data_IF_515740696344
#
_entry.id   IF_515740696344
#
_cell.length_a   1.000
_cell.length_b   1.000
_cell.length_c   1.000
_cell.angle_alpha   90.00
_cell.angle_beta   90.00
_cell.angle_gamma   90.00
#
_symmetry.space_group_name_H-M   'P 1'
#
loop_
_entity.id
_entity.type
_entity.pdbx_description
1 polymer ?
#
# COMPACT_ATOMS: atom_id res chain seq x y z
N UNK A 1 -28.61 22.48 -62.01
CA UNK A 1 -30.14 24.01 -61.50
C UNK A 1 -31.36 23.15 -60.99
N UNK A 2 -31.64 23.44 -59.58
CA UNK A 2 -33.22 22.65 -59.08
C UNK A 2 -32.10 22.24 -57.84
N UNK A 3 -31.36 22.75 -56.94
CA UNK A 3 -31.28 22.49 -55.86
C UNK A 3 -31.94 23.10 -54.42
N UNK A 4 -33.12 21.87 -53.96
CA UNK A 4 -33.95 22.00 -52.86
C UNK A 4 -33.73 23.38 -52.05
N UNK A 5 -34.28 24.03 -51.43
CA UNK A 5 -34.56 25.00 -50.53
C UNK A 5 -35.31 23.94 -49.68
N UNK A 6 -34.20 23.30 -48.93
CA UNK A 6 -35.05 22.14 -47.99
C UNK A 6 -34.82 22.78 -46.19
N UNK A 7 -35.83 23.60 -45.89
CA UNK A 7 -36.54 23.76 -44.44
C UNK A 7 -35.39 24.33 -43.64
N UNK A 8 -35.39 25.62 -43.72
CA UNK A 8 -34.82 26.15 -42.58
C UNK A 8 -36.81 26.27 -41.52
N UNK A 9 -36.34 26.07 -40.53
CA UNK A 9 -37.48 26.35 -39.46
C UNK A 9 -38.13 28.07 -39.35
N UNK A 10 -38.95 27.85 -39.87
CA UNK A 10 -40.23 29.22 -39.76
C UNK A 10 -40.76 29.15 -38.54
N UNK A 11 -40.38 29.14 -37.18
CA UNK A 11 -40.28 30.06 -35.98
C UNK A 11 -39.86 31.61 -35.80
N UNK A 12 -40.87 31.90 -35.32
CA UNK A 12 -40.69 33.71 -35.05
C UNK A 12 -39.82 34.44 -35.53
N UNK A 13 -39.06 34.73 -36.50
CA UNK A 13 -37.89 35.22 -37.21
C UNK A 13 -37.56 36.99 -36.20
N UNK A 14 -38.10 37.48 -35.50
CA UNK A 14 -38.36 38.99 -34.95
C UNK A 14 -37.40 39.29 -34.31
N UNK A 15 -36.08 38.36 -34.01
CA UNK A 15 -35.20 38.67 -32.66
C UNK A 15 -33.96 38.34 -33.43
N UNK A 16 -33.84 37.82 -34.70
CA UNK A 16 -32.42 37.51 -35.39
C UNK A 16 -32.57 38.16 -36.83
N UNK A 17 -31.87 39.41 -36.79
CA UNK A 17 -32.24 40.26 -37.38
C UNK A 17 -31.21 39.46 -39.14
N UNK A 18 -31.79 39.60 -40.17
CA UNK A 18 -31.17 39.00 -41.74
C UNK A 18 -29.99 38.29 -41.96
N UNK A 19 -29.27 37.77 -40.91
CA UNK A 19 -27.85 37.17 -40.92
C UNK A 19 -28.24 36.11 -41.33
N UNK A 20 -27.18 35.17 -41.85
CA UNK A 20 -26.95 33.88 -42.15
C UNK A 20 -26.48 33.32 -41.13
N UNK A 21 -27.69 32.52 -40.36
CA UNK A 21 -27.36 31.05 -39.40
C UNK A 21 -26.21 30.55 -39.23
N UNK A 22 -24.71 31.39 -38.86
CA UNK A 22 -23.70 30.34 -38.66
C UNK A 22 -23.97 29.62 -37.89
N UNK A 23 -23.50 27.99 -37.93
CA UNK A 23 -22.90 26.88 -37.38
C UNK A 23 -21.52 27.26 -36.71
N UNK A 24 -22.08 26.62 -34.90
CA UNK A 24 -20.53 26.41 -34.24
C UNK A 24 -19.40 25.74 -34.83
N UNK A 25 -18.05 26.35 -34.36
CA UNK A 25 -17.66 25.58 -34.76
C UNK A 25 -17.14 24.22 -33.76
N UNK A 26 -16.56 22.92 -34.36
CA UNK A 26 -16.24 22.00 -33.44
C UNK A 26 -15.39 22.17 -32.34
N UNK A 27 -14.18 23.30 -32.42
CA UNK A 27 -13.15 23.59 -31.95
C UNK A 27 -13.75 24.49 -30.50
N UNK A 28 -14.75 25.34 -30.77
CA UNK A 28 -15.42 26.30 -30.13
C UNK A 28 -16.30 25.82 -28.92
N UNK A 29 -17.25 24.24 -29.80
CA UNK A 29 -17.69 23.52 -28.89
C UNK A 29 -16.67 22.54 -27.88
N UNK A 30 -15.93 22.11 -28.25
CA UNK A 30 -15.06 21.32 -27.48
C UNK A 30 -14.75 22.69 -26.23
N UNK A 31 -14.00 23.58 -27.31
CA UNK A 31 -12.93 24.32 -25.90
C UNK A 31 -14.20 25.17 -24.93
N UNK A 32 -15.52 25.38 -25.14
CA UNK A 32 -16.61 25.29 -24.02
C UNK A 32 -16.69 24.39 -23.38
N UNK A 33 -16.90 23.32 -23.65
CA UNK A 33 -17.10 21.92 -21.97
C UNK A 33 -15.34 22.10 -21.60
N UNK A 34 -14.04 22.21 -22.30
CA UNK A 34 -13.39 22.66 -21.33
C UNK A 34 -13.45 23.84 -20.21
N UNK A 35 -13.78 24.42 -20.60
CA UNK A 35 -13.99 25.77 -19.93
C UNK A 35 -14.89 25.61 -18.88
N UNK A 36 -15.92 24.66 -19.36
CA UNK A 36 -16.99 24.53 -18.24
C UNK A 36 -16.18 23.41 -17.52
N UNK A 37 -15.91 22.29 -17.68
CA UNK A 37 -15.08 21.81 -16.41
C UNK A 37 -14.01 21.51 -15.71
N UNK A 38 -13.29 22.91 -16.11
CA UNK A 38 -12.22 23.56 -15.26
C UNK A 38 -12.97 24.35 -14.06
N UNK A 39 -14.02 25.27 -14.54
CA UNK A 39 -14.72 25.78 -13.63
C UNK A 39 -15.99 24.96 -12.46
N UNK A 40 -16.17 23.75 -13.04
CA UNK A 40 -17.45 22.95 -12.43
C UNK A 40 -16.26 22.07 -11.65
N UNK A 41 -15.00 21.76 -12.14
CA UNK A 41 -14.75 20.85 -11.62
C UNK A 41 -14.07 21.31 -9.86
N UNK A 42 -13.42 22.31 -9.10
CA UNK A 42 -13.41 22.73 -8.24
C UNK A 42 -15.09 22.42 -7.31
N UNK A 43 -15.84 23.34 -7.67
CA UNK A 43 -17.49 22.96 -7.07
C UNK A 43 -17.89 21.85 -7.06
N UNK A 44 -17.50 20.74 -7.85
CA UNK A 44 -17.62 19.52 -7.40
C UNK A 44 -17.31 18.58 -6.31
N UNK A 45 -15.85 19.12 -6.65
CA UNK A 45 -14.77 18.50 -5.53
C UNK A 45 -15.23 18.94 -3.78
N UNK A 46 -15.38 20.57 -3.89
CA UNK A 46 -16.29 20.66 -2.52
C UNK A 46 -17.58 20.34 -2.12
N UNK A 47 -18.41 20.26 -3.02
CA UNK A 47 -19.36 19.78 -2.72
C UNK A 47 -19.60 17.69 -2.49
N UNK A 48 -18.13 17.46 -2.83
CA UNK A 48 -17.97 15.57 -2.81
C UNK A 48 -17.24 15.58 -1.60
N UNK A 49 -16.74 16.82 -1.05
CA UNK A 49 -15.64 16.82 0.16
C UNK A 49 -16.77 15.74 1.25
N UNK A 50 -17.85 15.81 1.87
CA UNK A 50 -18.59 15.36 3.27
C UNK A 50 -18.29 13.99 2.51
N UNK A 51 -18.70 13.48 1.49
CA UNK A 51 -18.55 11.99 1.02
C UNK A 51 -17.97 11.33 1.03
N UNK A 52 -16.15 11.81 0.65
CA UNK A 52 -14.87 11.31 0.67
C UNK A 52 -14.43 11.26 1.40
N UNK A 53 -14.70 12.20 2.63
CA UNK A 53 -14.51 11.65 3.98
C UNK A 53 -14.85 10.67 4.88
N UNK A 54 -15.72 10.24 4.89
CA UNK A 54 -16.46 9.21 5.00
C UNK A 54 -16.16 7.55 4.25
N UNK A 55 -15.99 8.02 2.88
CA UNK A 55 -14.89 7.32 2.23
C UNK A 55 -13.69 6.99 2.52
N UNK A 56 -13.07 7.90 3.10
CA UNK A 56 -11.68 7.84 3.52
C UNK A 56 -11.93 7.20 5.14
N UNK A 57 -13.10 7.39 5.96
CA UNK A 57 -13.24 6.81 7.08
C UNK A 57 -13.51 5.14 7.34
N UNK A 58 -14.01 4.86 6.15
CA UNK A 58 -14.79 3.69 6.13
C UNK A 58 -14.01 2.86 5.49
N UNK A 59 -12.86 3.60 4.86
CA UNK A 59 -11.38 2.56 4.52
C UNK A 59 -10.44 1.99 5.77
N UNK A 60 -10.47 2.98 6.85
CA UNK A 60 -10.05 2.68 8.05
C UNK A 60 -10.43 1.61 8.93
N UNK A 61 -11.71 1.67 9.09
CA UNK A 61 -12.77 0.26 9.74
C UNK A 61 -13.10 -0.64 9.04
N UNK A 62 -12.05 -0.70 7.50
CA UNK A 62 -12.20 -1.99 6.73
C UNK A 62 -13.38 -2.64 6.21
N UNK A 63 -14.76 -2.21 6.17
CA UNK A 63 -16.08 -2.04 5.93
C UNK A 63 -16.62 -1.91 4.76
N UNK A 64 -15.96 -3.03 4.01
CA UNK A 64 -15.98 -3.79 2.47
C UNK A 64 -17.36 -3.16 1.84
N UNK A 65 -18.76 -3.40 2.46
CA UNK A 65 -19.90 -3.35 1.78
C UNK A 65 -20.08 -1.27 1.75
N UNK A 66 -20.19 -0.84 2.85
CA UNK A 66 -20.06 0.89 2.64
C UNK A 66 -19.53 1.26 1.91
N UNK A 67 -18.24 0.25 1.40
CA UNK A 67 -17.19 1.42 0.85
C UNK A 67 -17.43 1.36 -0.86
N UNK A 68 -18.02 0.52 -1.46
CA UNK A 68 -18.64 -0.07 -2.51
C UNK A 68 -19.81 1.06 -2.10
N UNK A 69 -21.11 1.11 -1.96
CA UNK A 69 -22.28 2.33 -1.91
C UNK A 69 -21.54 3.75 -2.06
N UNK A 70 -20.63 3.88 -1.01
CA UNK A 70 -20.22 5.59 -0.94
C UNK A 70 -20.08 6.00 -2.59
N UNK A 71 -18.76 5.17 -2.73
CA UNK A 71 -18.29 5.06 -4.37
C UNK A 71 -19.53 5.00 -5.27
N UNK A 72 -20.28 4.35 -5.26
CA UNK A 72 -21.52 4.40 -6.27
C UNK A 72 -22.26 5.66 -6.33
N UNK A 73 -22.36 5.93 -4.65
CA UNK A 73 -23.41 7.35 -4.18
C UNK A 73 -22.52 8.99 -4.58
N UNK A 74 -21.48 8.50 -4.56
CA UNK A 74 -20.26 9.41 -4.80
C UNK A 74 -20.13 10.07 -6.56
N UNK A 75 -20.16 8.86 -7.27
CA UNK A 75 -20.63 8.65 -8.65
C UNK A 75 -21.86 9.12 -9.28
N UNK A 76 -23.07 8.60 -8.60
CA UNK A 76 -23.92 9.17 -8.98
C UNK A 76 -24.21 11.23 -8.34
N UNK A 77 -23.60 11.56 -7.13
CA UNK A 77 -23.70 12.56 -7.45
C UNK A 77 -22.70 13.45 -8.51
N UNK A 78 -22.17 13.12 -8.70
CA UNK A 78 -21.10 13.60 -10.21
C UNK A 78 -22.04 13.57 -11.35
N UNK A 79 -22.74 12.87 -11.52
CA UNK A 79 -23.99 13.15 -12.36
C UNK A 79 -24.72 13.55 -12.37
N UNK A 80 -25.65 13.98 -11.65
CA UNK A 80 -26.22 14.81 -10.60
C UNK A 80 -26.14 16.09 -11.17
N UNK A 81 -25.05 16.33 -10.35
CA UNK A 81 -24.45 17.92 -10.60
C UNK A 81 -24.40 18.56 -11.86
N UNK A 82 -23.62 17.62 -12.65
CA UNK A 82 -22.90 17.79 -14.36
C UNK A 82 -24.14 17.73 -15.12
N UNK A 83 -25.16 17.08 -15.00
CA UNK A 83 -26.42 17.29 -15.86
C UNK A 83 -27.36 18.30 -15.27
N UNK A 84 -27.50 18.59 -13.90
CA UNK A 84 -28.29 19.55 -13.18
C UNK A 84 -27.77 21.37 -13.83
N UNK A 85 -26.39 21.13 -13.70
CA UNK A 85 -25.45 22.38 -14.34
C UNK A 85 -25.75 22.85 -16.00
N UNK A 86 -25.97 21.66 -16.10
CA UNK A 86 -26.24 21.65 -17.94
C UNK A 86 -27.55 22.14 -18.40
N UNK A 87 -28.17 21.30 -17.81
CA UNK A 87 -29.61 21.17 -18.07
C UNK A 87 -30.29 22.94 -17.64
N UNK A 88 -29.85 23.42 -16.26
CA UNK A 88 -30.34 24.79 -15.62
C UNK A 88 -29.84 25.82 -16.53
N UNK A 89 -28.29 25.72 -17.12
CA UNK A 89 -28.06 26.73 -17.59
C UNK A 89 -28.09 27.26 -18.85
N UNK A 90 -28.71 26.21 -19.79
CA UNK A 90 -29.45 25.75 -21.03
C UNK A 90 -30.78 26.16 -20.87
N UNK A 91 -31.74 25.70 -20.30
CA UNK A 91 -32.73 26.30 -20.10
C UNK A 91 -32.79 27.38 -19.70
N UNK A 92 -32.10 27.94 -18.72
CA UNK A 92 -32.40 29.57 -18.52
C UNK A 92 -31.38 30.95 -19.62
N UNK A 93 -30.46 30.15 -20.26
CA UNK A 93 -30.11 31.23 -21.22
C UNK A 93 -29.44 30.75 -22.65
N UNK A 94 -29.54 29.04 -22.62
CA UNK A 94 -29.11 28.60 -23.86
C UNK A 94 -27.45 28.44 -24.12
N UNK A 95 -27.17 28.84 -22.79
CA UNK A 95 -26.13 28.61 -22.72
C UNK A 95 -24.81 28.96 -21.06
N UNK A 96 -23.98 27.81 -21.03
CA UNK A 96 -23.58 27.44 -19.98
C UNK A 96 -22.00 28.43 -20.30
N UNK A 97 -21.52 28.75 -18.97
CA UNK A 97 -20.15 29.54 -18.42
C UNK A 97 -19.09 29.95 -19.62
N UNK A 98 -18.61 28.59 -19.93
CA UNK A 98 -18.12 28.69 -21.16
C UNK A 98 -18.12 28.51 -22.40
N UNK A 99 -19.63 28.02 -22.72
CA UNK A 99 -20.53 28.98 -23.48
C UNK A 99 -20.29 30.33 -23.90
N UNK A 100 -20.64 31.00 -23.08
CA UNK A 100 -20.99 32.72 -22.75
C UNK A 100 -19.29 33.32 -23.06
N UNK A 101 -18.27 31.74 -22.98
CA UNK A 101 -16.61 32.79 -22.82
C UNK A 101 -16.42 32.83 -24.35
N UNK A 102 -16.68 31.44 -25.26
CA UNK A 102 -16.53 30.97 -26.80
C UNK A 102 -17.95 32.25 -27.36
N UNK A 103 -18.96 32.54 -27.30
CA UNK A 103 -20.04 32.86 -27.95
C UNK A 103 -20.83 31.81 -28.84
N UNK A 104 -21.06 30.66 -28.24
CA UNK A 104 -21.85 29.47 -28.55
C UNK A 104 -22.79 29.82 -28.04
N UNK A 105 -24.40 29.24 -28.92
CA UNK A 105 -25.37 29.60 -28.09
C UNK A 105 -26.13 28.26 -28.78
N UNK A 106 -26.96 27.69 -27.36
CA UNK A 106 -27.67 26.27 -28.08
C UNK A 106 -29.16 26.82 -28.16
N UNK A 107 -30.08 26.75 -28.70
CA UNK A 107 -31.48 27.09 -29.78
C UNK A 107 -32.29 25.79 -30.23
N UNK A 108 -33.38 25.51 -29.77
CA UNK A 108 -34.01 24.57 -30.33
C UNK A 108 -34.33 24.63 -31.54
N UNK A 109 -34.49 22.79 -32.14
CA UNK A 109 -34.42 23.05 -33.91
C UNK A 109 -36.50 23.48 -33.83
N UNK A 110 -37.06 23.66 -33.00
CA UNK A 110 -38.67 23.24 -32.92
C UNK A 110 -39.19 24.59 -32.34
N UNK A 111 -38.19 25.46 -32.11
CA UNK A 111 -38.68 26.88 -31.56
C UNK A 111 -37.75 27.44 -30.45
N UNK A 112 -38.35 27.63 -29.13
CA UNK A 112 -38.47 27.95 -27.64
C UNK A 112 -37.40 26.38 -26.93
N UNK A 113 -36.27 27.13 -26.71
CA UNK A 113 -35.73 25.61 -25.76
C UNK A 113 -36.43 25.08 -24.69
N UNK A 114 -36.96 24.06 -24.53
CA UNK A 114 -37.71 23.20 -23.56
C UNK A 114 -36.75 22.94 -22.21
N UNK A 115 -37.33 22.64 -20.98
CA UNK A 115 -36.13 21.95 -19.95
C UNK A 115 -36.14 20.34 -20.30
N UNK A 116 -37.00 19.84 -20.80
CA UNK A 116 -36.97 18.64 -21.17
C UNK A 116 -35.53 18.55 -22.18
N UNK A 117 -35.76 18.80 -23.16
CA UNK A 117 -34.44 18.61 -24.54
C UNK A 117 -33.36 19.31 -23.89
N UNK A 118 -33.48 20.29 -22.64
CA UNK A 118 -31.84 20.31 -22.30
C UNK A 118 -31.57 19.78 -21.18
N UNK A 119 -32.58 18.98 -20.33
CA UNK A 119 -32.34 17.51 -19.86
C UNK A 119 -31.58 16.30 -20.43
N UNK A 120 -32.51 16.07 -21.76
CA UNK A 120 -31.99 15.11 -22.81
C UNK A 120 -30.93 15.34 -23.12
N UNK A 121 -30.94 16.73 -23.69
CA UNK A 121 -28.93 16.64 -24.29
C UNK A 121 -27.70 16.22 -23.26
N UNK A 122 -27.91 17.22 -21.82
CA UNK A 122 -27.12 17.36 -20.99
C UNK A 122 -26.59 15.69 -20.45
N UNK A 123 -28.25 14.68 -20.18
CA UNK A 123 -28.21 13.46 -19.83
C UNK A 123 -26.96 12.66 -21.33
N UNK A 124 -27.45 13.49 -22.46
CA UNK A 124 -26.87 12.57 -23.64
C UNK A 124 -25.03 13.11 -23.33
N UNK A 125 -25.03 14.40 -23.57
CA UNK A 125 -23.62 14.45 -23.13
C UNK A 125 -22.63 14.15 -22.30
N UNK A 126 -23.32 13.31 -21.01
CA UNK A 126 -22.53 12.65 -19.94
C UNK A 126 -22.87 11.24 -20.48
N UNK A 127 -23.38 10.66 -21.29
CA UNK A 127 -23.13 9.28 -21.90
C UNK A 127 -22.34 9.68 -23.12
N UNK A 128 -21.88 10.18 -23.58
CA UNK A 128 -20.88 10.14 -24.65
C UNK A 128 -19.87 10.98 -23.95
N UNK A 129 -19.55 11.44 -22.99
CA UNK A 129 -18.29 11.13 -22.20
C UNK A 129 -18.24 9.82 -21.20
N UNK A 130 -18.72 9.32 -21.03
CA UNK A 130 -18.95 7.52 -21.06
C UNK A 130 -18.05 6.69 -21.76
N UNK A 131 -18.73 6.88 -22.86
CA UNK A 131 -18.17 6.99 -24.42
C UNK A 131 -16.68 7.51 -25.32
N UNK A 132 -16.51 8.10 -23.76
CA UNK A 132 -15.12 9.21 -24.32
C UNK A 132 -15.02 9.68 -25.60
N UNK A 133 -16.37 10.56 -25.61
CA UNK A 133 -16.36 11.27 -27.19
C UNK A 133 -16.80 10.86 -27.82
N UNK A 134 -16.04 9.16 -28.23
CA UNK A 134 -16.70 8.90 -29.52
C UNK A 134 -17.70 9.58 -30.07
N UNK A 135 -19.08 9.48 -29.93
CA UNK A 135 -19.95 9.88 -30.45
C UNK A 135 -20.61 11.20 -30.78
N UNK A 136 -19.13 12.19 -30.19
CA UNK A 136 -19.14 13.69 -30.51
C UNK A 136 -18.61 14.01 -31.95
N UNK A 137 -17.81 12.79 -32.52
CA UNK A 137 -17.20 12.75 -33.96
C UNK A 137 -18.40 12.53 -35.32
N UNK A 138 -19.42 12.30 -34.66
CA UNK A 138 -20.83 12.84 -35.58
C UNK A 138 -20.85 14.33 -35.47
N UNK A 139 -20.34 14.86 -35.41
CA UNK A 139 -20.42 16.51 -35.49
C UNK A 139 -19.85 16.75 -37.23
N UNK A 140 -18.55 15.83 -37.55
CA UNK A 140 -17.96 16.44 -38.59
C UNK A 140 -18.84 15.64 -40.12
N UNK A 141 -19.65 14.41 -39.80
CA UNK A 141 -20.29 13.93 -41.12
C UNK A 141 -21.63 14.62 -41.10
N UNK A 142 -22.52 14.96 -40.22
CA UNK A 142 -23.64 15.44 -40.33
C UNK A 142 -23.77 16.89 -41.19
N UNK A 143 -24.75 17.18 -41.54
CA UNK A 143 -24.83 18.94 -42.86
C UNK A 143 -24.86 19.59 -41.89
N UNK A 144 -25.59 19.56 -40.96
CA UNK A 144 -25.75 20.64 -39.69
C UNK A 144 -25.06 20.74 -38.42
N UNK A 145 -23.70 20.06 -38.54
CA UNK A 145 -22.81 19.68 -37.47
C UNK A 145 -24.05 19.45 -36.13
N UNK A 146 -24.47 18.38 -36.16
CA UNK A 146 -25.70 18.08 -34.97
C UNK A 146 -24.60 16.37 -34.36
N UNK A 147 -24.26 16.69 -33.43
CA UNK A 147 -23.42 15.60 -32.62
C UNK A 147 -24.62 14.83 -31.79
N UNK A 148 -24.61 13.55 -31.82
CA UNK A 148 -25.71 12.57 -31.60
C UNK A 148 -26.80 13.79 -29.98
N UNK A 149 -25.96 13.84 -29.02
CA UNK A 149 -26.58 14.63 -27.97
C UNK A 149 -27.34 15.80 -28.61
N UNK A 150 -27.24 16.47 -29.62
CA UNK A 150 -27.68 17.39 -30.05
C UNK A 150 -29.11 16.96 -30.53
N UNK A 151 -28.79 15.43 -31.65
CA UNK A 151 -30.12 15.18 -32.10
C UNK A 151 -31.05 15.02 -31.35
N UNK A 152 -30.89 13.68 -30.11
CA UNK A 152 -31.40 13.51 -28.96
C UNK A 152 -32.39 14.70 -27.96
N UNK A 153 -32.14 15.68 -28.02
CA UNK A 153 -32.51 17.16 -27.39
C UNK A 153 -32.76 17.91 -28.06
N UNK A 154 -32.64 17.03 -29.47
CA UNK A 154 -33.54 18.29 -30.88
C UNK A 154 -33.12 19.36 -30.60
N UNK A 155 -31.82 20.10 -30.46
CA UNK A 155 -31.10 21.13 -30.63
C UNK A 155 -30.16 21.28 -31.61
N UNK A 156 -29.85 22.78 -32.01
CA UNK A 156 -28.94 23.28 -32.71
C UNK A 156 -28.25 24.08 -32.26
N UNK A 157 -26.69 24.28 -32.12
CA UNK A 157 -25.67 25.28 -31.33
C UNK A 157 -25.13 26.20 -33.13
N UNK A 158 -25.04 27.34 -32.41
CA UNK A 158 -25.09 29.08 -33.60
C UNK A 158 -23.94 29.31 -32.68
N UNK A 159 -23.24 30.14 -33.91
CA UNK A 159 -21.87 30.90 -33.34
C UNK A 159 -22.32 32.22 -33.79
N UNK A 160 -22.00 33.26 -32.16
CA UNK A 160 -22.75 34.64 -32.46
C UNK A 160 -21.64 35.03 -32.75
N UNK A 161 -19.99 34.64 -33.08
CA UNK A 161 -18.90 35.85 -33.39
C UNK A 161 -18.52 35.06 -35.37
N UNK A 162 -18.55 33.88 -35.33
CA UNK A 162 -18.13 33.67 -36.58
C UNK A 162 -18.60 32.22 -37.08
N UNK A 163 -19.34 32.79 -38.30
CA UNK A 163 -20.32 31.36 -38.84
C UNK A 163 -19.48 30.82 -39.24
N UNK A 164 -19.96 29.25 -39.31
CA UNK A 164 -18.90 28.00 -40.52
C UNK A 164 -19.92 27.76 -40.82
N UNK A 165 -19.89 27.30 -42.02
CA UNK A 165 -20.45 26.72 -43.02
C UNK A 165 -20.49 24.97 -42.55
N UNK A 166 -21.08 24.37 -43.94
CA UNK A 166 -20.96 22.94 -44.16
C UNK A 166 -19.56 21.98 -43.66
N UNK A 167 -19.57 20.83 -43.57
CA UNK A 167 -18.33 20.21 -43.08
C UNK A 167 -17.61 19.55 -44.45
N UNK A 168 -16.68 20.39 -44.88
CA UNK A 168 -15.96 20.10 -46.11
C UNK A 168 -15.27 18.78 -46.34
N UNK A 169 -15.39 18.09 -47.42
CA UNK A 169 -14.39 16.78 -47.75
C UNK A 169 -13.64 16.35 -47.00
N UNK A 170 -12.41 17.03 -46.51
CA UNK A 170 -11.33 17.36 -45.79
C UNK A 170 -11.26 17.16 -44.76
N UNK A 171 -12.67 17.67 -43.39
CA UNK A 171 -12.90 17.61 -42.50
C UNK A 171 -13.25 16.17 -42.07
N UNK A 172 -14.26 15.60 -43.48
CA UNK A 172 -15.06 14.15 -42.86
C UNK A 172 -13.59 12.86 -43.09
N UNK A 173 -12.87 13.33 -43.64
CA UNK A 173 -11.76 12.74 -43.38
C UNK A 173 -10.72 12.27 -42.24
N UNK A 174 -10.64 13.98 -41.86
CA UNK A 174 -9.96 14.28 -40.67
C UNK A 174 -10.59 13.99 -39.44
N UNK A 175 -11.88 13.35 -39.47
CA UNK A 175 -12.98 13.04 -38.21
C UNK A 175 -12.69 11.91 -38.13
N UNK A 176 -12.60 10.75 -38.98
CA UNK A 176 -11.97 9.53 -38.56
C UNK A 176 -10.59 9.06 -38.52
N UNK A 177 -9.69 10.10 -38.33
CA UNK A 177 -8.37 10.07 -37.88
C UNK A 177 -8.28 10.31 -36.46
N UNK A 178 -8.37 11.66 -36.32
CA UNK A 178 -9.18 11.82 -34.84
C UNK A 178 -9.84 10.92 -34.25
N UNK A 179 -10.84 10.32 -34.48
CA UNK A 179 -11.64 9.03 -33.65
C UNK A 179 -10.88 7.75 -33.65
N UNK A 180 -9.74 7.26 -34.32
CA UNK A 180 -8.83 6.76 -34.70
C UNK A 180 -8.20 6.87 -33.01
N UNK A 181 -7.30 8.09 -33.37
CA UNK A 181 -6.25 8.48 -32.12
C UNK A 181 -6.89 8.36 -31.09
N UNK A 182 -7.98 9.37 -30.71
CA UNK A 182 -9.30 9.32 -29.45
C UNK A 182 -9.33 7.73 -28.67
N UNK A 183 -9.81 7.25 -29.73
CA UNK A 183 -9.77 5.72 -29.47
C UNK A 183 -8.27 4.64 -28.59
N UNK A 184 -7.37 5.15 -29.41
CA UNK A 184 -6.01 4.99 -28.84
C UNK A 184 -5.36 5.39 -27.49
N UNK A 185 -5.85 6.76 -27.47
CA UNK A 185 -5.37 7.18 -26.10
C UNK A 185 -6.24 6.88 -25.03
N UNK A 186 -7.63 7.08 -25.15
CA UNK A 186 -8.48 6.42 -24.56
C UNK A 186 -8.23 4.62 -23.85
N UNK A 187 -7.98 3.77 -24.78
CA UNK A 187 -6.94 2.44 -24.06
C UNK A 187 -5.93 2.39 -23.23
N UNK A 188 -4.68 3.87 -23.69
CA UNK A 188 -3.95 4.41 -22.96
C UNK A 188 -4.36 4.48 -21.84
N UNK A 189 -4.65 5.53 -21.99
CA UNK A 189 -5.59 6.38 -20.12
C UNK A 189 -6.18 5.38 -19.30
N UNK A 190 -7.16 4.85 -19.92
CA UNK A 190 -7.97 3.69 -19.21
C UNK A 190 -7.11 2.42 -18.54
N UNK A 191 -6.13 1.84 -19.07
CA UNK A 191 -4.75 0.99 -18.73
C UNK A 191 -4.27 1.65 -17.87
N UNK A 192 -4.22 3.00 -18.00
CA UNK A 192 -2.85 3.81 -17.25
C UNK A 192 -3.68 3.67 -15.71
N UNK A 193 -4.73 4.16 -15.60
CA UNK A 193 -6.00 4.02 -14.58
C UNK A 193 -6.19 2.93 -13.67
N UNK A 194 -6.15 1.90 -14.49
CA UNK A 194 -6.33 0.34 -14.00
C UNK A 194 -5.07 -0.18 -13.47
N UNK A 195 -3.83 0.16 -13.76
CA UNK A 195 -2.48 -0.23 -13.67
C UNK A 195 -2.39 1.38 -11.69
N UNK A 196 -2.92 2.24 -11.85
CA UNK A 196 -2.86 2.77 -10.71
C UNK A 196 -4.04 2.48 -9.69
N UNK A 197 -5.43 1.96 -10.38
CA UNK A 197 -6.13 0.99 -9.24
C UNK A 197 -5.44 -0.21 -8.61
N UNK A 198 -4.71 -0.54 -9.33
CA UNK A 198 -4.47 -1.82 -8.81
C UNK A 198 -3.10 -1.90 -7.62
N UNK A 199 -2.31 -0.89 -8.51
CA UNK A 199 -1.37 -0.16 -7.23
C UNK A 199 -2.13 -0.07 -5.49
N UNK A 200 -3.18 0.82 -5.17
CA UNK A 200 -3.55 0.96 -4.60
C UNK A 200 -4.20 -0.36 -3.36
N UNK A 201 -4.68 -1.43 -4.01
CA UNK A 201 -5.03 -2.65 -3.27
C UNK A 201 -4.17 -3.63 -2.93
N UNK A 202 -3.03 -3.49 -2.95
CA UNK A 202 -2.67 -4.36 -2.43
C UNK A 202 -1.38 -4.38 -1.14
N UNK A 203 -0.92 -3.07 -0.93
CA UNK A 203 0.03 -2.91 0.09
C UNK A 203 -0.55 -3.77 1.63
N UNK A 204 -1.70 -2.74 1.37
CA UNK A 204 -2.55 -3.03 3.23
C UNK A 204 -3.14 -4.08 3.43
N UNK A 205 -3.49 -4.47 2.24
CA UNK A 205 -4.00 -6.16 2.47
C UNK A 205 -3.49 -7.29 2.50
N UNK A 206 -2.60 -7.32 1.81
CA UNK A 206 -1.36 -8.24 2.19
C UNK A 206 -0.62 -8.11 3.22
N UNK A 207 -0.28 -7.37 4.02
CA UNK A 207 0.46 -6.87 5.24
C UNK A 207 -0.51 -7.56 6.33
N UNK A 208 -1.87 -7.04 6.31
CA UNK A 208 -2.86 -7.64 7.30
C UNK A 208 -3.30 -9.29 6.85
N UNK A 209 -3.52 -9.90 6.12
CA UNK A 209 -3.46 -11.30 5.62
C UNK A 209 -2.42 -11.98 6.59
N UNK A 210 -1.02 -11.36 6.50
CA UNK A 210 0.32 -11.94 6.79
C UNK A 210 0.02 -12.19 8.47
N UNK A 211 -0.43 -11.34 9.38
CA UNK A 211 -0.48 -11.09 10.43
C UNK A 211 -1.99 -11.91 11.33
N UNK A 212 -2.40 -12.01 10.34
CA UNK A 212 -3.83 -13.06 10.34
C UNK A 212 -3.41 -14.52 10.55
N UNK A 213 -2.52 -14.98 9.37
CA UNK A 213 -2.48 -16.30 9.25
C UNK A 213 -1.54 -16.73 10.29
N UNK A 214 -0.55 -16.14 10.50
CA UNK A 214 0.54 -16.42 12.00
C UNK A 214 -0.40 -16.41 13.18
N UNK A 215 -1.46 -15.72 13.30
CA UNK A 215 -2.13 -15.56 14.44
C UNK A 215 -2.97 -16.57 14.80
N UNK A 216 -4.12 -17.33 13.50
CA UNK A 216 -4.95 -18.34 13.54
C UNK A 216 -4.11 -19.95 13.87
N UNK A 217 -2.60 -19.66 13.87
CA UNK A 217 -2.29 -21.13 14.24
C UNK A 217 -1.94 -20.94 15.24
N UNK A 218 -1.26 -19.87 16.10
CA UNK A 218 -1.09 -19.65 17.40
C UNK A 218 -2.13 -19.65 18.49
N UNK A 219 -2.93 -19.15 18.02
CA UNK A 219 -4.08 -19.11 18.75
C UNK A 219 -4.01 -17.29 19.18
N UNK A 220 -5.43 -16.63 19.84
CA UNK A 220 -5.53 -15.18 20.40
C UNK A 220 -4.36 -14.86 21.65
N UNK A 221 -3.62 -15.80 21.95
CA UNK A 221 -2.77 -15.44 23.24
C UNK A 221 -1.86 -14.23 22.54
N UNK A 222 -1.80 -13.09 23.45
CA UNK A 222 -0.85 -12.53 23.57
C UNK A 222 1.13 -12.54 23.51
N UNK A 223 0.99 -13.57 24.45
CA UNK A 223 2.33 -14.34 24.69
C UNK A 223 2.74 -14.71 23.55
N UNK A 224 1.85 -15.78 23.36
CA UNK A 224 2.29 -16.17 21.73
C UNK A 224 3.02 -15.12 20.40
N UNK A 225 2.16 -14.00 20.64
CA UNK A 225 2.31 -13.16 19.87
C UNK A 225 3.77 -12.36 19.57
N UNK A 226 3.65 -11.91 20.98
CA UNK A 226 4.88 -11.75 21.25
C UNK A 226 6.23 -13.00 21.25
N UNK A 227 6.01 -13.71 21.44
CA UNK A 227 7.31 -14.94 20.73
C UNK A 227 7.26 -14.53 19.11
N UNK A 228 6.49 -14.64 18.44
CA UNK A 228 6.52 -14.65 17.27
C UNK A 228 7.67 -13.58 16.75
N UNK A 229 7.29 -12.34 17.58
CA UNK A 229 7.80 -11.17 17.32
C UNK A 229 9.49 -11.05 17.55
N UNK A 230 9.41 -11.53 19.21
CA UNK A 230 10.96 -11.86 19.13
C UNK A 230 11.68 -12.25 18.50
N UNK A 231 11.26 -13.51 17.59
CA UNK A 231 11.89 -14.11 16.71
C UNK A 231 11.72 -13.56 15.34
N UNK A 232 11.12 -12.28 14.93
CA UNK A 232 11.11 -12.09 13.64
C UNK A 232 10.27 -12.96 13.24
N UNK A 233 9.14 -12.98 13.08
CA UNK A 233 8.28 -13.65 12.70
C UNK A 233 6.90 -12.67 11.94
N UNK A 234 6.70 -11.99 12.98
CA UNK A 234 5.62 -10.64 12.96
C UNK A 234 6.19 -9.48 12.96
N UNK A 235 5.54 -8.62 12.19
CA UNK A 235 6.07 -7.42 12.24
C UNK A 235 5.54 -5.98 13.15
N UNK A 236 6.15 -5.20 13.59
CA UNK A 236 5.93 -4.40 15.06
C UNK A 236 4.35 -4.09 15.05
N UNK A 237 3.79 -3.65 13.74
CA UNK A 237 2.59 -3.10 13.80
C UNK A 237 1.36 -4.11 14.43
N UNK A 238 1.76 -5.49 13.79
CA UNK A 238 1.02 -7.38 14.06
C UNK A 238 1.24 -6.93 15.42
N UNK A 239 2.29 -7.06 16.38
CA UNK A 239 2.24 -7.16 18.21
C UNK A 239 1.23 -5.40 18.70
N UNK A 240 1.94 -4.83 17.66
CA UNK A 240 0.80 -3.17 18.36
C UNK A 240 -0.46 -3.64 18.73
N UNK A 241 -1.13 -4.34 17.47
CA UNK A 241 -2.86 -4.05 17.42
C UNK A 241 -3.14 -5.10 18.51
N UNK A 242 -2.32 -6.11 18.63
CA UNK A 242 -2.58 -7.16 19.36
C UNK A 242 -2.21 -6.92 20.72
N UNK A 243 -1.39 -5.96 21.25
CA UNK A 243 -1.03 -5.72 22.21
C UNK A 243 -1.77 -4.44 23.17
N UNK A 244 -2.87 -4.00 22.08
CA UNK A 244 -3.94 -2.74 22.19
C UNK A 244 -5.07 -3.59 22.51
N UNK A 245 -5.55 -4.70 21.63
CA UNK A 245 -6.50 -5.68 21.87
C UNK A 245 -6.88 -6.04 23.32
N UNK A 246 -5.45 -6.52 24.09
CA UNK A 246 -5.36 -7.19 24.90
C UNK A 246 -5.61 -6.40 26.30
N UNK A 247 -4.60 -5.00 26.22
CA UNK A 247 -5.15 -3.72 26.60
C UNK A 247 -6.74 -3.62 27.21
N UNK A 248 -7.48 -3.18 26.00
CA UNK A 248 -9.26 -3.02 25.70
C UNK A 248 -9.73 -4.19 26.57
N UNK A 249 -9.20 -5.68 26.40
CA UNK A 249 -10.04 -6.62 27.57
C UNK A 249 -9.83 -6.65 28.74
N UNK A 250 -8.42 -5.70 29.44
CA UNK A 250 -7.77 -5.74 30.56
C UNK A 250 -6.59 -7.02 31.22
N UNK A 251 -6.89 -7.75 29.90
CA UNK A 251 -6.50 -9.04 30.21
C UNK A 251 -4.78 -8.95 29.95
N UNK A 252 -3.64 -9.37 30.95
CA UNK A 252 -2.20 -9.21 31.04
C UNK A 252 -2.11 -8.07 30.66
N UNK A 253 -2.36 -7.08 31.41
CA UNK A 253 -1.92 -5.35 31.14
C UNK A 253 -0.71 -5.16 31.19
N UNK A 254 0.11 -5.89 31.99
CA UNK A 254 2.02 -5.39 32.21
C UNK A 254 2.59 -5.58 31.23
N UNK A 255 2.26 -7.45 30.76
CA UNK A 255 3.08 -7.96 29.59
C UNK A 255 2.51 -7.28 28.10
N UNK A 256 1.23 -6.50 27.95
CA UNK A 256 0.49 -5.83 26.92
C UNK A 256 1.22 -4.26 26.67
N UNK A 257 1.27 -3.59 27.83
CA UNK A 257 1.90 -2.46 27.92
C UNK A 257 3.88 -2.91 27.86
N UNK A 258 4.53 -4.09 28.21
CA UNK A 258 5.67 -4.55 27.64
C UNK A 258 5.96 -4.83 25.67
N UNK A 259 4.84 -5.32 25.49
CA UNK A 259 4.33 -5.65 24.00
C UNK A 259 4.55 -4.28 23.32
N UNK A 260 3.77 -3.66 23.70
CA UNK A 260 3.75 -1.95 23.43
C UNK A 260 5.46 -1.17 23.14
N UNK A 261 5.69 -1.32 24.12
CA UNK A 261 7.12 -0.99 24.06
C UNK A 261 7.70 -1.27 23.38
N UNK A 262 8.36 -2.67 23.07
CA UNK A 262 8.99 -3.52 21.75
C UNK A 262 8.55 -3.12 20.74
N UNK A 263 7.12 -2.73 20.27
CA UNK A 263 6.59 -2.89 19.18
C UNK A 263 7.06 -1.14 18.80
N UNK A 264 7.28 -0.37 20.09
CA UNK A 264 7.69 1.11 19.15
C UNK A 264 9.27 1.25 19.59
N UNK A 265 9.87 0.33 19.13
CA UNK A 265 11.83 -0.14 19.47
C UNK A 265 12.14 1.21 18.72
N UNK A 266 11.62 1.62 17.19
CA UNK A 266 12.25 3.00 16.67
C UNK A 266 11.71 4.85 17.60
N UNK A 267 10.60 3.84 18.22
CA UNK A 267 10.39 5.68 18.85
C UNK A 267 10.43 5.65 20.57
N UNK A 268 12.02 6.31 20.80
CA UNK A 268 12.19 5.74 22.03
C UNK A 268 11.28 6.36 23.64
N UNK A 269 10.94 7.75 22.95
CA UNK A 269 9.98 8.36 24.30
C UNK A 269 8.93 7.35 24.24
N UNK A 270 7.83 7.29 23.32
CA UNK A 270 6.90 6.40 23.72
C UNK A 270 7.39 4.60 23.78
N UNK A 271 8.48 4.43 23.64
CA UNK A 271 8.55 3.17 23.75
C UNK A 271 9.06 3.03 25.41
N UNK A 272 10.07 3.84 25.85
CA UNK A 272 10.27 4.30 27.78
C UNK A 272 8.77 4.77 28.26
N UNK A 273 7.96 5.12 27.73
CA UNK A 273 6.67 5.80 28.42
C UNK A 273 5.81 4.41 28.70
N UNK A 274 5.93 3.65 27.85
CA UNK A 274 5.21 2.03 28.00
C UNK A 274 5.79 1.22 29.26
N UNK A 275 7.32 1.31 28.96
CA UNK A 275 8.03 0.86 29.83
C UNK A 275 7.65 1.17 31.47
N UNK A 276 7.89 2.46 31.86
CA UNK A 276 7.27 2.94 33.38
C UNK A 276 5.75 2.39 33.67
N UNK A 277 4.77 1.96 32.55
CA UNK A 277 3.28 1.89 33.08
C UNK A 277 3.49 0.32 32.74
N UNK A 278 4.68 -0.48 32.63
CA UNK A 278 4.50 -1.78 32.74
C UNK A 278 4.32 -1.99 34.71
N UNK A 279 5.23 -1.48 35.36
CA UNK A 279 5.65 -1.95 36.58
C UNK A 279 4.42 -1.13 37.44
N UNK A 280 3.80 0.24 37.07
CA UNK A 280 2.30 0.55 37.73
C UNK A 280 1.26 -0.19 37.79
N UNK A 281 1.35 -1.14 37.08
CA UNK A 281 0.03 -2.40 37.48
C UNK A 281 0.11 -3.26 38.05
N UNK A 282 1.75 -4.11 37.50
CA UNK A 282 1.98 -4.81 39.06
C UNK A 282 3.60 -4.65 38.77
N UNK A 283 3.83 -4.46 40.12
CA UNK A 283 5.44 -3.95 40.56
C UNK A 283 6.14 -5.69 40.79
N UNK A 284 5.36 -6.28 40.93
CA UNK A 284 6.50 -8.09 41.33
C UNK A 284 6.21 -8.87 39.62
N UNK A 285 5.59 -8.27 39.07
CA UNK A 285 5.30 -8.94 37.96
C UNK A 285 7.20 -9.61 37.08
N UNK A 286 6.65 -10.42 36.48
CA UNK A 286 7.89 -10.51 35.50
C UNK A 286 8.22 -9.45 34.67
N UNK A 287 7.08 -8.96 33.81
CA UNK A 287 7.13 -7.76 32.65
C UNK A 287 7.70 -6.30 33.40
N UNK A 288 7.86 -6.19 34.87
CA UNK A 288 8.27 -5.28 35.64
C UNK A 288 9.78 -5.01 35.77
N UNK A 289 9.88 -6.71 36.55
CA UNK A 289 11.46 -6.68 36.51
C UNK A 289 11.94 -6.31 35.43
N UNK A 290 11.49 -7.34 34.39
CA UNK A 290 11.90 -7.04 32.96
C UNK A 290 12.04 -5.56 32.02
N UNK A 291 10.92 -5.21 32.17
CA UNK A 291 11.05 -3.82 31.72
C UNK A 291 12.30 -2.64 32.88
N UNK A 292 12.26 -2.83 34.52
CA UNK A 292 13.66 -2.27 34.79
C UNK A 292 15.19 -2.46 34.48
N UNK A 293 15.29 -3.93 33.89
CA UNK A 293 16.28 -4.36 33.55
C UNK A 293 16.80 -3.57 32.17
N UNK A 294 15.43 -3.41 31.28
CA UNK A 294 15.59 -2.92 30.00
C UNK A 294 16.35 -1.39 29.98
N UNK A 295 15.60 -0.75 31.11
CA UNK A 295 16.00 0.73 31.26
C UNK A 295 17.04 0.94 31.74
N UNK A 296 17.53 -0.11 32.40
CA UNK A 296 19.09 -0.20 33.40
C UNK A 296 20.06 -0.52 32.47
N UNK A 297 19.80 -1.34 30.90
CA UNK A 297 20.76 -1.77 30.40
C UNK A 297 21.62 -0.36 29.62
N UNK A 298 22.60 -0.74 28.98
CA UNK A 298 24.18 0.17 29.23
C UNK A 298 24.17 1.30 29.25
N UNK A 299 23.17 2.10 29.25
CA UNK A 299 23.22 3.48 28.94
C UNK A 299 23.21 4.24 30.80
N UNK A 300 22.77 3.60 31.49
CA UNK A 300 22.08 4.41 32.90
C UNK A 300 23.34 4.33 33.95
N UNK A 301 23.83 3.12 34.15
CA UNK A 301 25.07 2.59 35.25
C UNK A 301 25.45 1.23 35.51
N UNK A 302 26.05 0.80 35.62
CA UNK A 302 26.86 -0.62 36.11
C UNK A 302 26.24 -1.33 36.96
N UNK A 303 25.89 -0.68 37.99
CA UNK A 303 25.50 -1.36 39.32
C UNK A 303 24.17 -1.30 39.50
N UNK A 304 23.13 -1.21 38.87
CA UNK A 304 22.05 -1.46 38.67
C UNK A 304 21.28 -2.52 37.39
N UNK A 305 22.54 -2.32 36.74
CA UNK A 305 21.99 -3.34 36.04
C UNK A 305 22.30 -4.56 36.66
N UNK A 306 23.46 -5.13 37.50
CA UNK A 306 23.67 -6.12 38.12
C UNK A 306 22.89 -6.26 39.51
N UNK A 307 22.18 -5.86 39.82
CA UNK A 307 20.84 -6.53 40.39
C UNK A 307 19.80 -6.75 40.09
N UNK A 308 19.59 -5.81 38.71
CA UNK A 308 18.13 -6.12 38.11
C UNK A 308 18.37 -7.70 37.31
N UNK A 309 19.93 -7.90 36.85
CA UNK A 309 20.40 -8.91 36.44
C UNK A 309 20.00 -10.32 37.00
N UNK A 310 20.29 -10.51 38.48
CA UNK A 310 20.53 -11.17 38.94
C UNK A 310 18.70 -11.39 39.73
N UNK A 311 18.04 -10.34 39.82
CA UNK A 311 16.64 -11.37 39.87
C UNK A 311 16.11 -11.81 38.61
N UNK A 312 16.14 -11.13 37.53
CA UNK A 312 15.67 -12.18 36.36
C UNK A 312 16.47 -13.35 36.41
N UNK A 313 17.52 -14.03 36.28
CA UNK A 313 18.18 -15.24 36.57
C UNK A 313 17.15 -16.24 37.23
N UNK A 314 17.09 -15.65 38.34
CA UNK A 314 16.10 -16.70 39.44
C UNK A 314 14.49 -16.70 39.18
N UNK A 315 14.31 -15.93 38.07
CA UNK A 315 13.02 -15.84 37.66
C UNK A 315 12.32 -16.67 36.52
N UNK A 316 11.23 -17.82 36.57
CA UNK A 316 10.70 -18.49 35.68
C UNK A 316 10.18 -17.77 34.81
N UNK A 317 11.08 -16.83 33.54
CA UNK A 317 10.66 -16.18 31.99
C UNK A 317 9.64 -17.09 31.50
N UNK A 318 8.83 -15.77 30.64
CA UNK A 318 8.69 -16.82 29.67
C UNK A 318 9.11 -17.23 27.99
N UNK A 319 9.42 -18.27 27.64
CA UNK A 319 10.43 -18.59 26.56
C UNK A 319 11.06 -17.09 25.82
N UNK A 320 9.85 -16.52 25.34
CA UNK A 320 10.53 -15.56 24.32
C UNK A 320 11.43 -14.25 25.71
N UNK A 321 11.03 -13.80 26.43
CA UNK A 321 11.81 -13.08 26.99
C UNK A 321 13.06 -13.83 27.77
N UNK A 322 13.10 -14.80 28.11
CA UNK A 322 14.45 -15.87 28.25
C UNK A 322 15.20 -15.61 27.12
N UNK A 323 14.88 -15.73 26.00
CA UNK A 323 15.97 -15.53 24.56
C UNK A 323 16.10 -14.52 24.55
N UNK A 324 15.26 -13.66 24.37
CA UNK A 324 15.46 -12.11 24.19
C UNK A 324 16.44 -11.70 25.22
N UNK A 325 16.62 -11.63 27.00
CA UNK A 325 17.68 -11.66 27.47
C UNK A 325 18.88 -12.75 27.10
N UNK A 326 18.73 -14.08 26.82
CA UNK A 326 20.33 -14.66 26.78
C UNK A 326 20.72 -13.67 25.74
N UNK A 327 20.20 -13.22 24.65
CA UNK A 327 21.07 -12.97 23.55
C UNK A 327 21.13 -11.50 24.02
N UNK A 328 20.95 -10.84 24.93
CA UNK A 328 21.13 -9.67 25.04
C UNK A 328 22.73 -9.27 26.17
N UNK A 329 22.56 -10.65 26.55
CA UNK A 329 23.82 -11.37 27.37
C UNK A 329 24.96 -11.76 26.61
N UNK A 330 24.56 -12.57 25.57
CA UNK A 330 25.65 -12.86 24.56
C UNK A 330 26.28 -11.70 24.20
N UNK A 331 25.15 -10.39 23.93
CA UNK A 331 25.38 -9.09 22.73
C UNK A 331 26.71 -8.25 24.07
N UNK A 332 26.34 -8.77 24.76
CA UNK A 332 27.66 -8.09 26.34
C UNK A 332 28.63 -9.10 26.44
N UNK A 333 28.64 -10.28 25.49
CA UNK A 333 29.75 -11.07 25.72
C UNK A 333 29.81 -12.11 27.16
N UNK A 334 28.68 -12.27 28.02
CA UNK A 334 28.51 -12.29 29.06
C UNK A 334 27.82 -14.55 29.05
N UNK A 335 29.07 -15.13 28.45
CA UNK A 335 28.80 -15.75 28.07
C UNK A 335 28.48 -17.27 28.95
N UNK A 336 29.01 -17.21 30.28
CA UNK A 336 28.53 -18.37 31.25
C UNK A 336 27.22 -18.11 31.92
N UNK A 337 27.05 -16.83 31.81
CA UNK A 337 25.74 -16.38 32.40
C UNK A 337 24.80 -17.25 31.41
N UNK A 338 24.89 -16.70 30.09
CA UNK A 338 23.87 -17.14 29.05
C UNK A 338 23.75 -18.81 28.82
N UNK A 339 24.62 -19.28 29.12
CA UNK A 339 24.69 -21.06 29.38
C UNK A 339 24.15 -21.37 31.04
N UNK A 340 24.31 -21.03 31.78
CA UNK A 340 23.06 -21.09 33.14
C UNK A 340 22.08 -20.86 32.74
N UNK A 341 21.59 -19.80 32.05
CA UNK A 341 20.30 -19.46 31.91
C UNK A 341 19.45 -20.81 31.33
N UNK A 342 20.31 -20.91 29.68
CA UNK A 342 19.84 -21.77 28.68
C UNK A 342 20.15 -23.31 29.15
N UNK A 343 20.61 -23.63 29.99
CA UNK A 343 21.30 -25.03 30.33
C UNK A 343 20.00 -26.15 30.55
N UNK A 344 19.13 -25.22 31.16
CA UNK A 344 17.81 -26.32 31.52
C UNK A 344 16.93 -25.85 30.68
N UNK A 345 16.83 -24.96 29.90
CA UNK A 345 15.58 -24.34 29.52
C UNK A 345 15.19 -25.09 27.77
N UNK A 346 13.72 -25.51 28.24
CA UNK A 346 13.32 -26.20 27.30
C UNK A 346 12.33 -25.46 26.46
N UNK A 347 12.62 -24.87 25.05
CA UNK A 347 11.99 -23.87 24.04
C UNK A 347 10.95 -24.42 23.47
N UNK A 348 9.93 -24.26 23.61
CA UNK A 348 8.90 -24.40 22.47
C UNK A 348 9.60 -24.54 21.03
N UNK A 349 8.82 -25.30 20.13
CA UNK A 349 9.39 -25.85 19.15
C UNK A 349 9.50 -24.90 18.22
N UNK A 350 9.15 -23.59 17.86
CA UNK A 350 9.47 -22.57 16.96
C UNK A 350 10.91 -21.84 18.14
N UNK A 351 11.27 -21.66 19.23
CA UNK A 351 12.23 -20.93 19.78
C UNK A 351 13.30 -21.78 19.74
N UNK A 352 13.20 -23.28 19.31
CA UNK A 352 14.06 -24.65 19.90
C UNK A 352 15.53 -23.96 18.55
N UNK A 353 15.05 -23.48 17.30
CA UNK A 353 16.31 -22.94 16.74
C UNK A 353 17.12 -21.91 17.07
N UNK A 354 16.50 -20.79 17.87
CA UNK A 354 17.04 -19.80 17.92
C UNK A 354 17.81 -20.04 18.99
N UNK A 355 17.46 -20.55 20.10
CA UNK A 355 17.63 -21.64 21.62
C UNK A 355 19.09 -21.81 20.98
N UNK A 356 18.82 -22.70 20.14
CA UNK A 356 20.26 -23.61 19.78
C UNK A 356 21.38 -22.87 19.39
N UNK A 357 20.94 -21.74 18.22
CA UNK A 357 22.15 -20.89 18.02
C UNK A 357 22.77 -20.19 18.66
N UNK A 358 21.56 -19.66 20.08
CA UNK A 358 22.64 -18.66 21.08
C UNK A 358 23.15 -19.61 22.09
N UNK A 359 22.86 -20.62 22.32
CA UNK A 359 23.63 -22.12 22.99
C UNK A 359 25.21 -22.27 22.47
N UNK A 360 24.47 -22.65 20.99
CA UNK A 360 25.95 -23.01 20.43
C UNK A 360 26.37 -21.46 20.52
N UNK A 361 26.70 -20.52 20.16
CA UNK A 361 27.52 -19.29 20.29
C UNK A 361 27.88 -19.04 21.48
N UNK A 362 27.29 -19.21 22.82
CA UNK A 362 28.13 -19.37 23.74
C UNK A 362 28.61 -20.48 24.17
N UNK A 363 28.53 -21.69 23.92
CA UNK A 363 29.31 -23.14 24.15
C UNK A 363 30.79 -22.80 23.47
N UNK A 364 30.92 -22.28 22.52
CA UNK A 364 32.05 -21.83 21.52
C UNK A 364 33.11 -21.01 22.50
N UNK A 365 31.89 -20.28 22.71
CA UNK A 365 33.09 -19.14 23.32
C UNK A 365 33.91 -19.31 24.59
N UNK A 366 33.05 -20.54 25.65
CA UNK A 366 33.66 -20.93 26.67
C UNK A 366 34.36 -22.50 26.34
N UNK A 367 35.13 -22.03 25.45
CA UNK A 367 35.74 -23.52 25.12
C UNK A 367 35.08 -24.87 24.97
N UNK A 368 33.73 -25.04 25.26
CA UNK A 368 33.17 -26.14 24.97
C UNK A 368 32.26 -26.69 23.79
N UNK A 369 33.53 -26.80 22.85
CA UNK A 369 33.66 -27.45 21.54
C UNK A 369 32.89 -28.77 21.06
N UNK A 370 33.03 -29.48 22.08
CA UNK A 370 32.83 -30.79 21.92
C UNK A 370 30.76 -30.92 22.31
N UNK A 371 30.68 -30.34 23.09
CA UNK A 371 29.26 -29.73 23.38
C UNK A 371 28.61 -28.94 22.11
N UNK A 372 29.43 -28.11 22.19
CA UNK A 372 28.89 -27.20 20.85
C UNK A 372 28.37 -28.09 19.48
N UNK A 373 29.36 -28.33 19.65
CA UNK A 373 28.73 -29.69 18.18
C UNK A 373 27.93 -30.51 18.45
N UNK A 374 27.45 -31.38 19.67
CA UNK A 374 26.13 -32.02 20.32
C UNK A 374 25.15 -31.32 19.56
N UNK A 375 25.18 -29.92 20.19
CA UNK A 375 23.66 -29.31 20.16
C UNK A 375 23.64 -28.49 18.43
N UNK A 376 24.90 -28.07 17.44
CA UNK A 376 24.68 -28.06 16.47
C UNK A 376 23.91 -29.38 15.61
N UNK A 377 24.59 -30.33 15.92
CA UNK A 377 23.90 -31.74 15.09
C UNK A 377 22.87 -32.11 16.16
N UNK A 378 22.57 -32.28 17.39
CA UNK A 378 20.89 -32.47 17.55
C UNK A 378 19.67 -31.86 17.51
N UNK A 379 20.06 -30.48 16.67
CA UNK A 379 19.19 -29.27 16.32
C UNK A 379 19.05 -28.81 14.98
N UNK A 380 19.57 -30.08 13.88
CA UNK A 380 20.12 -29.89 12.46
C UNK A 380 20.35 -28.06 12.05
N UNK A 381 21.23 -27.25 12.80
CA UNK A 381 21.99 -26.24 12.16
C UNK A 381 22.03 -25.96 11.13
N UNK A 382 21.89 -25.20 10.34
CA UNK A 382 22.16 -24.74 8.78
C UNK A 382 23.59 -24.52 8.97
N UNK A 383 24.53 -24.74 8.39
CA UNK A 383 26.34 -24.32 8.01
C UNK A 383 26.18 -22.89 7.86
N UNK A 384 25.61 -22.53 7.13
CA UNK A 384 25.55 -20.85 7.00
C UNK A 384 25.07 -19.62 8.76
N UNK A 385 24.08 -20.80 9.88
CA UNK A 385 23.94 -20.32 10.79
C UNK A 385 25.78 -20.34 11.92
N UNK A 386 26.13 -21.33 11.71
CA UNK A 386 27.10 -21.85 11.99
C UNK A 386 27.96 -20.75 12.11
N UNK A 387 28.34 -19.97 10.89
CA UNK A 387 29.76 -19.41 10.45
C UNK A 387 28.88 -17.86 11.20
N UNK A 388 28.04 -17.40 10.80
CA UNK A 388 27.19 -16.28 11.48
C UNK A 388 27.25 -15.66 12.22
N UNK A 389 27.25 -17.05 13.49
CA UNK A 389 27.51 -17.61 14.67
C UNK A 389 29.30 -17.70 15.47
N UNK A 390 30.00 -18.03 14.88
CA UNK A 390 31.11 -17.87 15.17
C UNK A 390 32.25 -16.95 14.73
N UNK A 391 31.54 -15.63 13.79
CA UNK A 391 31.94 -14.96 13.60
C UNK A 391 31.86 -13.48 14.84
N UNK A 392 30.42 -13.86 15.26
CA UNK A 392 30.18 -13.13 15.90
C UNK A 392 30.63 -13.57 17.85
N UNK A 393 31.15 -14.51 17.67
CA UNK A 393 31.67 -14.93 18.97
C UNK A 393 32.99 -15.05 18.88
N UNK A 394 33.92 -14.79 17.97
CA UNK A 394 35.12 -14.36 17.88
C UNK A 394 35.30 -13.67 16.85
N UNK A 395 35.73 -12.15 17.11
CA UNK A 395 36.42 -11.02 16.53
C UNK A 395 37.92 -11.55 15.95
N UNK A 396 38.18 -12.40 15.45
CA UNK A 396 39.01 -12.87 15.10
C UNK A 396 39.31 -13.22 13.75
N UNK A 397 40.98 -12.78 12.95
CA UNK A 397 40.49 -12.88 11.68
C UNK A 397 40.36 -14.37 11.28
N UNK A 398 40.10 -14.59 9.85
CA UNK A 398 39.82 -15.57 8.89
C UNK A 398 40.29 -16.96 9.14
N UNK A 399 41.68 -16.35 9.38
CA UNK A 399 42.89 -17.65 9.20
C UNK A 399 42.56 -18.90 9.93
N UNK A 400 41.27 -18.67 10.88
CA UNK A 400 40.89 -19.25 11.99
C UNK A 400 39.78 -20.44 11.39
N UNK A 401 38.62 -20.01 10.38
CA UNK A 401 37.77 -20.41 10.04
C UNK A 401 38.24 -21.50 9.29
N UNK A 402 39.07 -22.03 8.14
CA UNK A 402 39.40 -22.84 7.73
C UNK A 402 39.92 -24.15 8.64
N UNK A 403 40.83 -23.88 9.66
CA UNK A 403 41.18 -24.86 10.79
C UNK A 403 40.28 -25.32 10.98
N UNK A 404 39.21 -24.89 11.90
CA UNK A 404 37.94 -24.91 12.67
C UNK A 404 36.88 -25.61 11.39
N UNK A 405 37.19 -25.57 10.12
CA UNK A 405 35.98 -26.09 9.30
C UNK A 405 36.58 -27.11 8.96
N UNK A 406 37.66 -27.65 8.85
CA UNK A 406 39.00 -29.20 8.72
C UNK A 406 38.68 -29.90 10.07
N UNK A 407 38.56 -29.09 11.41
CA UNK A 407 38.39 -30.17 12.52
C UNK A 407 36.71 -30.34 12.57
N UNK A 408 35.72 -29.41 12.26
CA UNK A 408 34.53 -30.17 12.30
C UNK A 408 34.01 -31.41 11.10
N UNK A 409 34.73 -31.55 9.87
CA UNK A 409 34.50 -32.24 8.73
C UNK A 409 36.26 -32.48 8.23
N UNK A 410 36.59 -33.28 9.09
CA UNK A 410 37.86 -33.89 8.82
C UNK A 410 38.29 -34.68 7.40
N UNK A 411 37.41 -34.79 6.54
CA UNK A 411 37.23 -35.32 5.15
C UNK A 411 37.64 -34.21 4.09
N UNK A 412 37.35 -32.56 4.82
CA UNK A 412 37.77 -31.05 4.03
C UNK A 412 39.59 -31.23 4.26
N UNK A 413 39.88 -31.76 5.06
CA UNK A 413 41.17 -31.48 5.21
C UNK A 413 42.48 -32.46 4.25
N UNK A 414 41.63 -33.39 3.52
CA UNK A 414 41.90 -34.00 2.76
C UNK A 414 41.36 -33.69 1.20
N UNK A 415 40.83 -33.11 1.13
CA UNK A 415 40.44 -32.38 -0.57
C UNK A 415 40.96 -31.05 -0.56
N UNK A 416 42.32 -30.53 0.05
CA UNK A 416 43.29 -29.41 -0.07
C UNK A 416 44.23 -30.29 -1.10
N UNK A 417 43.68 -30.12 -2.66
CA UNK A 417 44.27 -30.27 -3.71
C UNK A 417 43.25 -31.75 -4.84
N UNK A 418 42.41 -31.94 -4.46
CA UNK A 418 41.41 -32.41 -5.07
C UNK A 418 40.34 -32.31 -5.65
N UNK A 419 39.54 -31.89 -6.73
CA UNK A 419 38.69 -31.36 -6.73
C UNK A 419 37.31 -31.36 -5.89
N UNK A 420 36.97 -30.16 -5.39
CA UNK A 420 35.81 -29.96 -4.26
C UNK A 420 34.39 -31.42 -4.48
N UNK A 421 34.52 -30.94 -5.95
CA UNK A 421 33.16 -31.44 -6.77
C UNK A 421 32.87 -32.74 -6.69
N UNK A 422 34.33 -33.63 -6.10
CA UNK A 422 33.96 -35.08 -6.29
C UNK A 422 33.73 -35.75 -4.68
N UNK A 423 33.29 -34.38 -3.92
CA UNK A 423 33.03 -35.23 -1.95
C UNK A 423 31.23 -35.09 -2.46
N UNK A 424 30.67 -36.27 -2.86
CA UNK A 424 29.33 -36.27 -2.86
C UNK A 424 28.62 -36.92 -1.44
N UNK A 425 29.29 -36.80 -0.50
CA UNK A 425 29.28 -36.95 1.11
C UNK A 425 29.23 -35.42 2.29
N UNK A 426 29.48 -34.62 1.44
CA UNK A 426 29.81 -33.34 2.17
C UNK A 426 28.83 -32.34 1.57
N UNK A 427 27.99 -31.82 2.56
CA UNK A 427 26.43 -30.83 1.99
C UNK A 427 27.29 -29.67 1.12
N UNK A 428 26.46 -29.36 -0.10
CA UNK A 428 26.98 -28.32 -0.61
C UNK A 428 27.55 -26.96 -0.51
N UNK A 429 26.71 -26.60 0.83
CA UNK A 429 26.95 -25.28 1.42
C UNK A 429 27.90 -25.31 1.77
N UNK A 430 28.39 -26.72 2.37
CA UNK A 430 29.72 -26.16 3.47
C UNK A 430 31.07 -26.51 2.42
N UNK A 431 30.53 -27.30 1.27
CA UNK A 431 31.91 -27.00 0.26
C UNK A 431 31.95 -26.08 -0.46
N UNK A 432 30.74 -25.14 -0.41
CA UNK A 432 30.93 -23.28 -1.53
C UNK A 432 31.69 -22.94 -0.22
N UNK A 433 31.06 -22.79 1.20
CA UNK A 433 31.65 -21.71 2.10
C UNK A 433 33.28 -22.39 2.15
N UNK A 434 33.63 -23.86 2.51
CA UNK A 434 35.65 -23.89 2.30
C UNK A 434 36.01 -23.36 0.91
N UNK A 435 35.55 -23.55 -0.13
CA UNK A 435 35.79 -22.93 -0.83
C UNK A 435 35.87 -21.70 -0.89
N UNK A 436 35.00 -20.81 -0.56
CA UNK A 436 35.50 -19.12 -0.08
C UNK A 436 36.26 -18.90 0.65
N UNK A 437 36.53 -19.90 2.04
CA UNK A 437 37.42 -20.08 3.21
C UNK A 437 38.96 -19.60 2.45
N UNK A 438 39.03 -20.75 1.51
CA UNK A 438 40.46 -21.28 0.85
C UNK A 438 40.98 -19.77 -0.52
N UNK A 439 40.08 -19.45 -0.79
CA UNK A 439 40.24 -18.09 -1.79
C UNK A 439 40.64 -17.27 -1.05
N UNK A 440 40.02 -16.68 -0.01
CA UNK A 440 40.47 -15.29 1.14
C UNK A 440 41.44 -15.64 1.64
N UNK A 441 41.93 -17.12 1.89
CA UNK A 441 43.54 -17.09 2.51
C UNK A 441 44.72 -17.16 1.22
#
# INVERSE_FOLDING_TARGET
>A
MGAENRYFPQGNTQEFGSGVIGLASPSDRLASLIVDAVILLPIVQLLQSPIKRWIYESMLFNELASQSALRVANSLLFVAIFVFYNTFCLWWSGQTLGKKFFSVRVISYRGRLGFVDSFLRSLSIFIEMLLLGLPFMAIFTHELRRPIHDRVGDTLVISLKSPIGYPSLSEKRKAWVTAAVSLIAIMFIGSLYFILSLSQLDVAAIEKSKCDKALVEVGHDLEASFELFVVGQIKEECLRNRAKDALWLGDQSALANLALAFSHSKDHKKSNDYLKQVCLQDEESMSCAFSRWVEASPLKSQATSDESEGMLMNMDLPPALTIYFASTLASQKQWSKVLTLLGDFHPNSQLRLITARILFTALLATNSQKTALWVFKSHNLKPMDFLMSYDKAFEHPQKNHLTLLEKFYPRLKNLSGRSIASADKVPMEIRVLYRILQEIQ
#
